data_IF_392164177663
#
_entry.id   IF_392164177663
#
_cell.length_a   1.000
_cell.length_b   1.000
_cell.length_c   1.000
_cell.angle_alpha   90.00
_cell.angle_beta   90.00
_cell.angle_gamma   90.00
#
_symmetry.space_group_name_H-M   'P 1'
#
loop_
_entity.id
_entity.type
_entity.pdbx_description
1 polymer ?
#
# COMPACT_ATOMS: atom_id res chain seq x y z
N UNK A 1 -10.40 -10.77 -4.49
CA UNK A 1 -10.15 -11.30 -5.13
C UNK A 1 -9.25 -12.15 -4.76
N UNK A 2 -9.96 -13.85 -4.91
CA UNK A 2 -8.84 -14.79 -4.42
C UNK A 2 -7.28 -15.09 -4.87
N UNK A 3 -6.21 -15.09 -4.04
CA UNK A 3 -5.43 -14.76 -4.30
C UNK A 3 -4.55 -16.41 -4.77
N UNK A 4 -5.48 -17.23 -5.00
CA UNK A 4 -5.16 -18.32 -5.86
C UNK A 4 -5.25 -18.23 -7.73
N UNK A 5 -6.06 -17.31 -7.47
CA UNK A 5 -6.52 -16.36 -9.25
C UNK A 5 -5.55 -15.96 -9.56
N UNK A 6 -4.95 -14.65 -8.14
CA UNK A 6 -4.37 -13.78 -8.93
C UNK A 6 -2.73 -13.83 -9.25
N UNK A 7 -2.06 -14.57 -8.62
CA UNK A 7 -0.75 -15.46 -8.32
C UNK A 7 -0.22 -15.64 -9.85
N UNK A 8 -0.89 -16.81 -10.74
CA UNK A 8 -0.93 -17.23 -11.91
C UNK A 8 -0.90 -16.35 -12.92
N UNK A 9 -1.65 -15.00 -12.61
CA UNK A 9 -2.18 -14.00 -13.76
C UNK A 9 -0.85 -13.31 -13.60
N UNK A 10 -0.56 -12.51 -12.58
CA UNK A 10 0.57 -11.78 -12.77
C UNK A 10 2.09 -12.61 -12.69
N UNK A 11 2.08 -13.50 -13.01
CA UNK A 11 3.14 -14.20 -12.83
C UNK A 11 3.21 -14.42 -14.65
N UNK A 12 2.44 -14.80 -15.04
CA UNK A 12 2.25 -14.84 -16.45
C UNK A 12 2.66 -13.75 -17.21
N UNK A 13 1.85 -12.84 -16.75
CA UNK A 13 2.02 -11.21 -17.52
C UNK A 13 3.33 -10.91 -17.19
N UNK A 14 4.06 -11.25 -15.89
CA UNK A 14 5.53 -10.97 -16.18
C UNK A 14 6.45 -11.69 -16.75
N UNK A 15 6.15 -12.63 -16.65
CA UNK A 15 7.23 -13.88 -17.79
C UNK A 15 7.38 -13.43 -18.99
N UNK A 16 6.08 -13.05 -19.56
CA UNK A 16 5.88 -12.13 -21.30
C UNK A 16 7.18 -11.71 -21.14
N UNK A 17 7.77 -10.97 -20.83
CA UNK A 17 8.48 -9.87 -20.83
C UNK A 17 9.88 -10.51 -19.81
N UNK A 18 10.47 -11.16 -19.61
CA UNK A 18 11.09 -11.88 -18.90
C UNK A 18 11.27 -11.03 -18.03
N UNK A 19 10.63 -11.07 -16.81
CA UNK A 19 10.42 -10.60 -15.54
C UNK A 19 9.92 -10.97 -14.69
N UNK A 20 10.82 -10.95 -13.10
CA UNK A 20 9.89 -11.96 -11.99
C UNK A 20 9.34 -10.76 -11.26
N UNK A 21 9.35 -9.57 -11.53
CA UNK A 21 8.99 -8.29 -10.58
C UNK A 21 8.65 -7.12 -10.91
N UNK A 22 7.44 -6.34 -11.07
CA UNK A 22 7.57 -4.80 -12.00
C UNK A 22 8.43 -3.80 -11.33
N UNK A 23 9.38 -3.59 -12.91
CA UNK A 23 10.09 -2.39 -12.01
C UNK A 23 9.67 -1.45 -10.92
N UNK A 24 8.20 -0.86 -11.03
CA UNK A 24 7.52 0.45 -10.37
C UNK A 24 6.32 0.21 -9.73
N UNK A 25 6.16 0.09 -8.63
CA UNK A 25 4.40 0.31 -8.27
C UNK A 25 3.92 1.23 -7.83
N UNK A 26 2.83 2.11 -8.11
CA UNK A 26 2.08 2.95 -7.63
C UNK A 26 1.20 2.84 -6.55
N UNK A 27 1.21 3.08 -5.48
CA UNK A 27 0.43 3.21 -4.66
C UNK A 27 -0.09 4.46 -4.17
N UNK A 28 -0.84 5.42 -4.67
CA UNK A 28 -1.55 6.59 -4.98
C UNK A 28 -2.85 6.83 -3.92
N UNK A 29 -2.66 7.16 -2.64
CA UNK A 29 -4.23 7.93 -2.49
C UNK A 29 -5.10 6.72 -2.89
N UNK A 30 -4.57 5.31 -1.91
CA UNK A 30 -5.45 4.05 -2.12
C UNK A 30 -5.41 3.44 -0.75
N UNK A 31 -4.50 3.78 -0.19
CA UNK A 31 -4.08 3.17 1.53
C UNK A 31 -5.14 3.12 2.43
N UNK A 32 -5.87 4.23 2.11
CA UNK A 32 -6.95 4.58 3.61
C UNK A 32 -8.08 3.94 3.11
N UNK A 33 -8.43 3.80 1.98
CA UNK A 33 -9.70 2.92 1.77
C UNK A 33 -9.57 1.17 1.65
N UNK A 34 -8.15 1.11 1.59
CA UNK A 34 -8.30 -0.59 1.54
C UNK A 34 -8.28 -1.24 3.18
N UNK A 35 -7.77 0.12 3.89
CA UNK A 35 -7.78 -0.09 5.46
C UNK A 35 -9.08 -0.15 6.35
N UNK A 36 -9.58 0.96 5.67
CA UNK A 36 -11.13 1.00 6.16
C UNK A 36 -12.22 0.11 5.13
N UNK A 37 -11.37 -0.19 4.63
CA UNK A 37 -12.63 -1.68 4.15
C UNK A 37 -12.40 -2.87 4.50
N UNK A 38 -11.17 -2.93 5.12
CA UNK A 38 -10.08 -4.60 5.22
C UNK A 38 -9.63 -4.52 6.37
N UNK A 39 -9.72 -3.45 7.32
CA UNK A 39 -8.72 -3.42 8.50
C UNK A 39 -7.62 -3.49 8.57
N UNK A 40 -6.58 -3.23 9.83
CA UNK A 40 -4.89 -3.48 9.93
C UNK A 40 -4.35 -4.61 8.93
N UNK A 41 -5.33 -6.12 9.21
CA UNK A 41 -4.76 -7.02 8.27
C UNK A 41 -5.03 -6.91 7.30
N UNK A 42 -5.62 -6.13 6.43
CA UNK A 42 -6.40 -5.81 4.90
C UNK A 42 -5.25 -5.00 4.13
N UNK A 43 -4.64 -3.90 5.49
CA UNK A 43 -3.67 -3.23 5.09
C UNK A 43 -2.53 -3.53 5.04
N UNK A 44 -1.74 -4.36 5.93
CA UNK A 44 -0.62 -5.20 6.16
C UNK A 44 -0.36 -6.36 4.79
N UNK A 45 -1.40 -7.23 4.38
CA UNK A 45 -1.61 -8.12 3.42
C UNK A 45 -1.70 -7.16 2.36
N UNK A 46 -2.06 -6.04 1.69
CA UNK A 46 -1.76 -5.73 0.94
C UNK A 46 -0.61 -4.56 0.10
N UNK A 47 -0.08 -4.11 1.60
CA UNK A 47 1.29 -3.61 1.65
C UNK A 47 2.30 -4.82 1.46
N UNK A 48 2.26 -5.62 1.88
CA UNK A 48 3.02 -6.57 2.04
C UNK A 48 3.05 -7.98 0.33
N UNK A 49 2.25 -7.61 -0.11
CA UNK A 49 1.69 -8.21 -2.19
C UNK A 49 2.39 -7.06 -2.59
N UNK A 50 2.51 -5.69 -2.21
CA UNK A 50 2.99 -4.74 -3.52
C UNK A 50 4.73 -4.93 -2.85
N UNK A 51 5.10 -4.61 -2.01
CA UNK A 51 6.23 -5.24 -2.03
C UNK A 51 6.90 -6.34 -2.50
N UNK A 52 6.34 -7.35 -2.72
CA UNK A 52 6.38 -8.80 -3.18
C UNK A 52 6.36 -8.66 -4.71
N UNK A 53 6.23 -7.43 -5.24
CA UNK A 53 5.55 -7.70 -7.03
C UNK A 53 6.44 -6.57 -7.78
N UNK A 54 7.92 -5.93 -6.70
CA UNK A 54 7.91 -4.71 -7.50
C UNK A 54 9.45 -4.45 -6.81
N UNK A 55 10.21 -4.18 -7.65
CA UNK A 55 11.17 -3.71 -7.44
C UNK A 55 11.48 -2.01 -6.99
N UNK A 56 10.49 -1.31 -7.23
CA UNK A 56 10.19 -0.09 -6.21
C UNK A 56 8.70 0.27 -6.08
N UNK A 57 8.99 1.34 -4.99
CA UNK A 57 6.98 1.38 -4.86
C UNK A 57 7.21 2.66 -4.23
N UNK A 58 6.21 3.39 -5.30
CA UNK A 58 5.92 4.79 -4.24
C UNK A 58 4.43 4.70 -3.60
N UNK A 59 4.46 5.24 -2.61
CA UNK A 59 3.65 5.30 -1.94
C UNK A 59 3.16 6.65 -1.48
N UNK A 60 1.95 7.23 -1.81
CA UNK A 60 0.89 8.42 -1.15
C UNK A 60 0.05 8.27 -0.07
N UNK A 61 0.80 8.16 1.44
CA UNK A 61 -0.55 8.07 2.29
C UNK A 61 -1.37 8.68 2.62
N UNK A 62 -2.60 8.20 2.65
CA UNK A 62 -3.70 9.55 3.24
C UNK A 62 -3.57 9.56 4.43
N UNK A 63 -3.27 10.98 4.91
CA UNK A 63 -3.21 11.05 6.68
C UNK A 63 -4.26 10.86 7.25
N UNK A 64 -4.31 10.27 8.57
CA UNK A 64 -5.28 10.12 9.28
C UNK A 64 -6.37 10.78 9.40
N UNK A 65 -6.14 12.39 9.16
CA UNK A 65 -7.86 13.32 9.00
C UNK A 65 -8.56 12.77 7.83
N UNK A 66 -8.37 12.35 6.94
CA UNK A 66 -8.55 12.04 5.93
C UNK A 66 -9.93 10.58 6.34
N UNK A 67 -9.18 9.79 7.41
CA UNK A 67 -10.30 8.53 7.57
C UNK A 67 -11.17 9.14 8.22
N UNK A 68 -11.37 10.12 8.94
CA UNK A 68 -12.53 11.02 10.13
C UNK A 68 -12.94 12.04 9.07
N UNK A 69 -12.72 12.10 8.21
CA UNK A 69 -13.80 13.32 7.01
C UNK A 69 -14.50 12.14 6.66
N UNK A 70 -14.02 10.83 5.98
CA UNK A 70 -14.97 9.85 5.26
C UNK A 70 -15.86 9.25 5.89
N UNK A 71 -15.46 8.77 7.10
CA UNK A 71 -16.25 8.36 8.36
C UNK A 71 -17.36 9.23 8.44
N UNK A 72 -17.16 10.39 8.55
CA UNK A 72 -18.24 11.58 8.69
C UNK A 72 -18.98 12.15 7.81
N UNK A 73 -18.82 11.38 6.45
CA UNK A 73 -19.21 11.81 5.43
C UNK A 73 -20.63 10.90 5.04
N UNK A 74 -19.99 9.54 5.29
CA UNK A 74 -20.93 8.19 5.92
C UNK A 74 -22.21 8.45 6.72
N UNK A 75 -22.03 8.65 7.67
CA UNK A 75 -23.05 9.36 8.83
C UNK A 75 -24.07 10.41 8.43
N UNK A 76 -23.59 11.35 7.66
CA UNK A 76 -24.13 12.50 7.17
C UNK A 76 -24.94 11.81 5.95
N UNK A 77 -24.66 10.74 5.53
CA UNK A 77 -25.39 10.60 4.06
C UNK A 77 -26.30 9.67 4.84
N UNK A 78 -26.52 9.00 6.07
CA UNK A 78 -27.45 8.40 6.78
C UNK A 78 -26.83 6.68 5.86
N UNK A 79 -25.49 6.61 5.90
CA UNK A 79 -25.07 5.35 5.59
C UNK A 79 -24.56 4.84 6.71
N UNK A 80 -24.42 3.46 6.89
CA UNK A 80 -23.23 2.15 7.68
C UNK A 80 -22.10 2.87 8.04
N UNK A 81 -21.46 3.40 8.90
CA UNK A 81 -20.05 3.52 8.98
C UNK A 81 -18.97 2.05 8.66
N UNK A 82 -17.80 2.56 8.36
CA UNK A 82 -17.01 1.80 8.41
C UNK A 82 -16.78 0.40 8.97
N UNK A 83 -16.97 -0.52 8.71
CA UNK A 83 -17.00 -1.95 9.90
C UNK A 83 -15.73 -1.92 10.53
N UNK A 84 -14.64 -1.26 10.02
CA UNK A 84 -13.60 -1.87 10.63
C UNK A 84 -12.55 -0.45 11.50
N UNK A 85 -13.39 0.66 11.22
CA UNK A 85 -13.04 2.16 11.23
C UNK A 85 -12.77 2.07 12.91
N UNK A 86 -13.82 1.69 13.78
CA UNK A 86 -13.76 1.89 15.38
C UNK A 86 -12.42 0.53 16.05
N UNK A 87 -12.01 -0.16 14.90
CA UNK A 87 -11.26 -1.05 15.66
C UNK A 87 -9.66 -1.10 15.05
N UNK A 88 -9.73 0.00 14.39
CA UNK A 88 -8.29 0.25 13.59
C UNK A 88 -7.04 0.34 14.92
N UNK A 89 -6.09 -0.37 14.76
CA UNK A 89 -4.80 0.12 15.45
C UNK A 89 -3.88 0.84 14.98
N UNK A 90 -3.66 0.53 13.67
CA UNK A 90 -3.05 1.37 12.65
C UNK A 90 -3.44 2.98 12.61
N UNK A 91 -3.16 3.74 13.44
CA UNK A 91 -4.04 5.33 13.14
C UNK A 91 -2.61 6.37 13.91
N UNK A 92 -2.93 7.75 13.24
CA UNK A 92 -2.37 8.82 13.62
C UNK A 92 -1.55 9.11 12.17
N UNK A 93 -0.08 9.06 12.66
CA UNK A 93 1.10 9.13 11.63
C UNK A 93 1.06 8.25 10.86
N UNK A 94 0.45 8.38 9.62
CA UNK A 94 -0.18 7.19 8.50
C UNK A 94 1.27 6.83 8.15
N UNK A 95 1.99 7.74 7.23
CA UNK A 95 3.27 8.02 6.65
C UNK A 95 4.47 7.37 7.56
N UNK A 96 4.37 7.59 8.16
CA UNK A 96 5.48 6.98 9.45
C UNK A 96 5.25 5.64 9.83
N UNK A 97 3.48 5.02 9.95
CA UNK A 97 2.99 3.82 10.04
C UNK A 97 3.47 2.81 9.08
N UNK A 98 2.91 3.56 7.60
CA UNK A 98 3.49 2.89 6.03
C UNK A 98 4.63 2.29 6.19
N UNK A 99 5.65 3.05 6.39
CA UNK A 99 6.99 3.44 6.63
C UNK A 99 7.25 2.32 7.42
N UNK A 100 7.26 2.32 8.33
CA UNK A 100 7.91 1.12 9.41
C UNK A 100 7.21 -0.20 8.98
N UNK A 101 5.60 -0.38 8.80
CA UNK A 101 5.23 -1.77 8.08
C UNK A 101 6.59 -1.91 6.98
N UNK A 102 6.37 -1.29 5.96
CA UNK A 102 7.28 -1.31 4.68
C UNK A 102 8.22 -2.10 4.61
N UNK A 103 9.62 -0.99 5.68
CA UNK A 103 10.89 -1.14 6.07
C UNK A 103 10.86 -2.30 7.40
N UNK A 104 9.91 -2.61 7.87
CA UNK A 104 10.44 -3.68 9.19
C UNK A 104 9.69 -4.93 8.72
N UNK A 105 8.72 -5.09 8.08
CA UNK A 105 7.87 -6.47 7.49
C UNK A 105 8.11 -6.61 6.39
N UNK A 106 8.29 -5.60 5.14
CA UNK A 106 8.08 -5.75 3.21
C UNK A 106 9.17 -6.16 2.86
N UNK A 107 10.33 -6.16 4.22
CA UNK A 107 11.93 -5.99 3.22
C UNK A 107 12.21 -4.83 2.23
N UNK A 108 11.56 -3.71 2.67
CA UNK A 108 11.35 -2.82 2.03
C UNK A 108 12.71 -1.43 2.39
N UNK A 109 13.70 -1.09 1.91
CA UNK A 109 14.05 0.30 2.57
C UNK A 109 13.49 1.70 2.06
N UNK A 110 13.54 2.62 2.57
CA UNK A 110 12.87 4.25 2.40
C UNK A 110 14.22 4.68 1.61
N UNK A 111 14.09 5.08 0.59
CA UNK A 111 15.39 6.09 -0.48
C UNK A 111 15.12 7.12 -1.18
N UNK A 112 13.67 7.50 -1.25
CA UNK A 112 13.37 9.08 -1.44
C UNK A 112 12.11 9.26 -0.79
N UNK A 113 12.17 10.49 0.30
CA UNK A 113 10.74 11.17 0.13
C UNK A 113 10.99 12.69 0.09
N UNK A 114 9.52 13.03 -1.01
CA UNK A 114 9.68 13.82 -1.84
C UNK A 114 8.80 15.10 -1.49
N UNK A 115 8.70 15.17 0.08
CA UNK A 115 8.17 15.98 0.65
C UNK A 115 6.33 16.16 0.50
N UNK A 116 6.08 17.04 0.91
CA UNK A 116 4.23 16.88 1.20
C UNK A 116 3.38 17.62 -0.11
N UNK A 117 2.44 17.25 -0.68
CA UNK A 117 1.84 17.41 -1.46
C UNK A 117 1.26 18.58 -1.21
N UNK A 118 0.36 19.70 -1.96
CA UNK A 118 -0.52 20.45 -1.22
C UNK A 118 -1.51 20.29 -0.50
N UNK A 119 -2.12 19.05 -0.07
CA UNK A 119 -2.65 18.55 0.45
C UNK A 119 -2.47 17.86 1.80
N UNK A 120 -1.47 17.85 1.94
CA UNK A 120 -0.19 17.41 2.92
C UNK A 120 0.11 16.09 3.50
N UNK A 121 -0.02 15.66 2.05
CA UNK A 121 0.17 13.84 1.69
C UNK A 121 1.79 14.01 1.50
N UNK A 122 2.74 13.64 2.14
CA UNK A 122 3.98 12.89 1.86
C UNK A 122 4.04 11.87 0.38
N UNK A 123 4.55 11.84 -0.03
CA UNK A 123 5.26 11.20 -1.33
C UNK A 123 6.65 10.23 -1.05
N UNK A 124 6.45 9.09 -1.18
CA UNK A 124 7.51 8.40 -0.25
C UNK A 124 7.87 7.18 -1.37
N UNK A 125 9.10 7.09 -2.07
CA UNK A 125 9.54 6.00 -2.55
C UNK A 125 10.41 4.99 -1.77
N UNK A 126 9.72 3.50 -1.57
CA UNK A 126 10.59 2.43 -1.48
C UNK A 126 11.45 1.95 -2.53
N UNK A 127 12.05 1.17 -2.07
CA UNK A 127 12.97 -0.18 -2.64
C UNK A 127 13.15 -1.61 -2.39
N UNK A 128 13.38 -2.33 -3.01
CA UNK A 128 13.28 -4.09 -2.13
C UNK A 128 14.49 -4.11 -2.18
N UNK A 129 14.84 -4.61 -0.87
CA UNK A 129 16.24 -5.26 -0.85
C UNK A 129 16.18 -6.50 -1.06
N UNK A 130 15.57 -7.29 -1.61
CA UNK A 130 15.68 -8.74 -2.30
C UNK A 130 15.74 -8.28 -3.56
N UNK A 131 16.81 -9.91 -3.31
CA UNK A 131 17.75 -9.84 -4.91
C UNK A 131 16.71 -10.35 -5.61
N UNK A 132 15.82 -9.99 -6.70
CA UNK A 132 15.39 -10.36 -7.95
C UNK A 132 15.92 -11.05 -8.77
N UNK A 133 16.27 -12.36 -9.09
CA UNK A 133 16.92 -12.93 -10.16
C UNK A 133 16.65 -12.18 -11.31
N UNK A 134 17.43 -11.48 -12.18
CA UNK A 134 17.63 -11.06 -13.44
C UNK A 134 17.14 -12.21 -14.21
N UNK A 135 16.10 -12.24 -15.04
CA UNK A 135 15.41 -13.11 -15.83
C UNK A 135 16.49 -12.90 -17.06
N UNK A 136 17.37 -14.43 -17.66
CA UNK A 136 17.54 -14.56 -18.61
C UNK A 136 17.20 -14.39 -19.70
N UNK A 137 17.99 -13.05 -20.78
CA UNK A 137 17.30 -12.84 -21.91
C UNK A 137 18.13 -14.09 -23.04
#
# INVERSE_FOLDING_TARGET
>A
MDPGAREPFLSSFLQRFGRSSFDIGFCMSVTMWIHLNHGDRGLLEFLALLASLCTFLLVEPQPWRCYRAAARRLRRLGRRDFEHFHSLQIRGDMAQSITHILTQQCAMELVCSFGSTSWDRSLLLFKSTSAHPQGSC
#
